data_IF_682210194659
#
_entry.id   IF_682210194659
#
_cell.length_a   1.000
_cell.length_b   1.000
_cell.length_c   1.000
_cell.angle_alpha   90.00
_cell.angle_beta   90.00
_cell.angle_gamma   90.00
#
_symmetry.space_group_name_H-M   'P 1'
#
loop_
_entity.id
_entity.type
_entity.pdbx_description
1 polymer ?
#
# COMPACT_ATOMS: atom_id res chain seq x y z
N UNK A 1 -54.27 44.64 32.41
CA UNK A 1 -53.74 44.45 30.37
C UNK A 1 -51.86 43.73 31.17
N UNK A 2 -51.59 44.41 32.04
CA UNK A 2 -50.20 43.81 32.42
C UNK A 2 -50.09 42.42 32.60
N UNK A 3 -50.77 41.59 33.08
CA UNK A 3 -50.65 39.96 32.93
C UNK A 3 -50.55 39.39 31.66
N UNK A 4 -51.76 40.00 30.53
CA UNK A 4 -51.90 39.32 29.51
C UNK A 4 -51.06 39.70 28.55
N UNK A 5 -49.90 40.94 28.92
CA UNK A 5 -48.88 41.02 28.02
C UNK A 5 -47.69 40.26 28.23
N UNK A 6 -47.67 39.84 30.08
CA UNK A 6 -46.87 39.04 30.19
C UNK A 6 -46.98 37.30 29.78
N UNK A 7 -47.84 37.07 29.71
CA UNK A 7 -48.17 35.55 29.42
C UNK A 7 -48.16 35.43 27.63
N UNK A 8 -48.29 36.52 26.83
CA UNK A 8 -48.22 36.08 25.15
C UNK A 8 -46.35 36.73 25.40
N UNK A 9 -46.07 37.39 26.00
CA UNK A 9 -44.27 37.59 26.38
C UNK A 9 -43.48 35.93 26.42
N UNK A 10 -44.19 35.43 27.15
CA UNK A 10 -43.48 34.00 27.83
C UNK A 10 -43.66 32.84 26.59
N UNK A 11 -45.02 33.03 26.10
CA UNK A 11 -45.15 32.53 24.96
C UNK A 11 -44.25 32.64 23.78
N UNK A 12 -43.83 33.91 23.77
CA UNK A 12 -42.92 34.06 22.35
C UNK A 12 -41.84 33.46 22.67
N UNK A 13 -41.30 33.34 23.93
CA UNK A 13 -39.95 33.16 24.19
C UNK A 13 -39.77 31.39 24.27
N UNK A 14 -40.55 31.07 24.05
CA UNK A 14 -41.16 29.07 24.15
C UNK A 14 -40.92 28.65 22.66
N UNK A 15 -40.84 29.45 21.65
CA UNK A 15 -41.25 29.14 20.25
C UNK A 15 -39.79 29.07 19.58
N UNK A 16 -38.28 29.67 20.34
CA UNK A 16 -37.14 29.73 19.53
C UNK A 16 -36.19 28.61 19.92
N UNK A 17 -37.15 27.58 20.42
CA UNK A 17 -36.20 26.02 20.94
C UNK A 17 -36.16 25.45 19.46
N UNK A 18 -35.42 25.76 18.08
CA UNK A 18 -35.24 25.41 16.92
C UNK A 18 -33.90 24.41 18.04
N UNK A 19 -34.29 23.20 18.02
CA UNK A 19 -33.28 22.12 18.15
C UNK A 19 -32.58 22.02 16.16
N UNK A 20 -31.41 22.75 16.96
CA UNK A 20 -30.47 22.57 15.49
C UNK A 20 -29.43 21.20 15.75
N UNK A 21 -30.13 20.21 15.06
CA UNK A 21 -29.78 19.06 14.65
C UNK A 21 -28.25 19.43 13.85
N UNK A 22 -27.09 19.44 14.70
CA UNK A 22 -26.01 19.46 13.56
C UNK A 22 -25.83 17.72 12.94
N UNK A 23 -26.49 18.10 11.28
CA UNK A 23 -25.88 17.03 10.52
C UNK A 23 -24.90 16.52 10.73
N UNK A 24 -24.19 15.35 11.04
CA UNK A 24 -22.90 14.73 10.86
C UNK A 24 -23.02 14.34 9.60
N UNK A 25 -21.24 14.65 9.11
CA UNK A 25 -20.86 15.43 8.14
C UNK A 25 -20.04 13.49 7.63
N UNK A 26 -20.04 12.97 7.15
CA UNK A 26 -19.08 11.89 7.00
C UNK A 26 -18.94 11.30 5.30
N UNK A 27 -17.71 11.20 4.96
CA UNK A 27 -16.80 11.30 4.00
C UNK A 27 -16.56 9.45 4.08
N UNK A 28 -16.29 8.93 2.76
CA UNK A 28 -15.88 7.89 2.44
C UNK A 28 -14.58 7.84 1.35
N UNK A 29 -13.44 7.05 2.09
CA UNK A 29 -12.28 7.11 0.68
C UNK A 29 -12.43 5.77 0.59
N UNK A 30 -11.86 5.37 -0.66
CA UNK A 30 -11.30 4.30 -1.49
C UNK A 30 -10.32 4.67 -1.32
N UNK A 31 -9.69 3.57 -0.55
CA UNK A 31 -7.74 3.54 -0.51
C UNK A 31 -7.55 3.04 -2.18
N UNK A 32 -8.25 1.76 -2.55
CA UNK A 32 -7.98 0.80 -3.34
C UNK A 32 -7.63 1.48 -4.96
N UNK A 33 -8.27 2.58 -4.78
CA UNK A 33 -8.99 3.65 -6.17
C UNK A 33 -7.50 4.55 -5.71
N UNK A 34 -7.32 5.34 -4.51
CA UNK A 34 -6.64 6.21 -4.49
C UNK A 34 -5.00 5.94 -5.13
N UNK A 35 -5.00 5.01 -4.12
CA UNK A 35 -3.38 3.97 -4.57
C UNK A 35 -3.42 3.70 -5.89
N UNK A 36 -4.07 3.49 -6.59
CA UNK A 36 -4.01 3.44 -8.08
C UNK A 36 -3.47 4.31 -9.04
N UNK A 37 -4.25 5.54 -8.48
CA UNK A 37 -4.45 6.55 -9.33
C UNK A 37 -3.16 7.83 -9.02
N UNK A 38 -2.71 8.12 -7.49
CA UNK A 38 -1.47 8.90 -6.92
C UNK A 38 -0.80 8.86 -7.73
N UNK A 39 0.10 9.72 -8.21
CA UNK A 39 1.39 9.37 -8.60
C UNK A 39 2.63 9.12 -8.02
N UNK A 40 3.03 9.18 -6.55
CA UNK A 40 3.57 8.95 -5.70
C UNK A 40 3.91 7.51 -5.41
N UNK A 41 2.65 6.82 -5.72
CA UNK A 41 2.50 5.49 -5.60
C UNK A 41 3.06 4.77 -6.98
N UNK A 42 3.12 5.45 -7.72
CA UNK A 42 3.43 4.76 -9.58
C UNK A 42 4.51 4.73 -9.69
N UNK A 43 5.87 6.03 -8.86
CA UNK A 43 6.88 6.46 -8.97
C UNK A 43 7.08 5.40 -7.89
N UNK A 44 6.64 5.26 -6.93
CA UNK A 44 7.49 4.20 -5.72
C UNK A 44 7.61 2.79 -6.58
N UNK A 45 5.99 2.88 -7.42
CA UNK A 45 6.65 1.08 -8.22
C UNK A 45 7.56 1.23 -8.92
N UNK A 46 7.99 2.25 -9.51
CA UNK A 46 8.50 2.36 -10.82
C UNK A 46 9.95 2.47 -9.98
N UNK A 47 10.17 3.12 -9.22
CA UNK A 47 11.52 2.76 -8.65
C UNK A 47 11.82 1.82 -8.00
N UNK A 48 10.97 0.88 -7.13
CA UNK A 48 10.96 -0.14 -6.47
C UNK A 48 11.68 -1.35 -7.87
N UNK A 49 10.92 -1.45 -9.07
CA UNK A 49 11.18 -2.17 -9.90
C UNK A 49 12.34 -1.76 -10.63
N UNK A 50 12.94 -0.30 -10.66
CA UNK A 50 14.49 -0.05 -11.74
C UNK A 50 15.34 -0.90 -10.66
N UNK A 51 15.45 -0.14 -9.33
CA UNK A 51 16.43 -0.92 -8.20
C UNK A 51 16.40 -2.45 -7.57
N UNK A 52 15.01 -3.21 -7.99
CA UNK A 52 15.72 -4.72 -7.84
C UNK A 52 15.62 -5.59 -8.95
N UNK A 53 15.32 -4.70 -10.28
CA UNK A 53 15.68 -5.35 -11.99
C UNK A 53 16.93 -5.84 -11.78
N UNK A 54 18.04 -5.13 -11.68
CA UNK A 54 19.31 -5.38 -11.94
C UNK A 54 19.58 -6.97 -10.67
N UNK A 55 19.16 -6.63 -9.89
CA UNK A 55 19.80 -7.74 -8.42
C UNK A 55 18.72 -8.99 -8.81
N UNK A 56 17.71 -8.69 -9.80
CA UNK A 56 16.87 -9.82 -10.26
C UNK A 56 17.52 -10.79 -11.24
N UNK A 57 18.21 -9.92 -11.77
CA UNK A 57 18.24 -10.71 -13.27
C UNK A 57 20.10 -11.12 -12.65
N UNK A 58 20.97 -10.88 -11.71
CA UNK A 58 22.13 -11.48 -11.27
C UNK A 58 21.68 -13.06 -10.69
N UNK A 59 20.48 -12.80 -10.01
CA UNK A 59 20.14 -13.89 -9.41
C UNK A 59 19.81 -15.01 -10.35
N UNK A 60 19.44 -14.91 -11.82
CA UNK A 60 18.51 -15.05 -13.03
C UNK A 60 20.26 -15.94 -13.55
N UNK A 61 21.10 -14.63 -13.62
CA UNK A 61 22.63 -15.51 -14.10
C UNK A 61 22.77 -16.76 -13.37
N UNK A 62 22.55 -16.77 -11.91
CA UNK A 62 23.27 -17.95 -11.16
C UNK A 62 23.08 -18.91 -10.85
N UNK A 63 21.48 -18.76 -11.44
CA UNK A 63 20.45 -19.98 -11.63
C UNK A 63 20.71 -20.55 -12.73
N UNK A 64 21.38 -19.95 -13.52
CA UNK A 64 21.43 -20.80 -15.38
C UNK A 64 22.62 -21.06 -14.99
N UNK A 65 23.65 -20.62 -14.45
CA UNK A 65 24.94 -21.41 -14.28
C UNK A 65 24.81 -22.86 -13.29
N UNK A 66 24.25 -22.36 -12.32
CA UNK A 66 23.89 -23.49 -11.32
C UNK A 66 23.25 -24.31 -11.85
N UNK A 67 21.93 -24.37 -13.53
CA UNK A 67 21.48 -25.76 -14.24
C UNK A 67 22.63 -26.05 -15.17
N UNK A 68 23.35 -24.93 -15.88
CA UNK A 68 24.29 -25.37 -16.86
C UNK A 68 25.39 -26.85 -16.23
N UNK A 69 25.64 -26.16 -15.25
CA UNK A 69 26.96 -27.09 -13.93
C UNK A 69 26.25 -28.59 -13.96
N UNK A 70 24.66 -28.62 -13.53
CA UNK A 70 24.41 -29.39 -13.05
C UNK A 70 23.70 -30.27 -14.22
N UNK A 71 23.37 -29.46 -15.29
CA UNK A 71 23.48 -30.51 -16.78
C UNK A 71 24.86 -30.89 -17.83
N UNK A 72 25.56 -30.31 -17.39
CA UNK A 72 27.18 -30.90 -17.38
C UNK A 72 27.60 -31.85 -16.79
N UNK A 73 27.20 -31.76 -15.49
CA UNK A 73 27.42 -33.19 -14.29
C UNK A 73 26.71 -33.89 -15.03
N UNK A 74 25.28 -34.26 -15.28
CA UNK A 74 24.84 -35.30 -14.79
C UNK A 74 24.87 -35.92 -16.16
N UNK A 75 25.83 -35.33 -17.57
CA UNK A 75 26.06 -35.89 -18.99
C UNK A 75 26.96 -36.40 -19.19
N UNK A 76 28.00 -36.45 -18.34
CA UNK A 76 29.31 -36.41 -18.35
C UNK A 76 29.71 -37.26 -16.91
N UNK A 77 29.22 -37.56 -15.77
CA UNK A 77 29.26 -38.46 -14.93
C UNK A 77 29.99 -39.50 -14.91
N UNK A 78 29.44 -40.30 -16.03
CA UNK A 78 29.93 -41.76 -16.09
C UNK A 78 31.53 -41.84 -16.46
N UNK A 79 32.12 -41.00 -17.28
CA UNK A 79 33.32 -40.77 -17.87
C UNK A 79 34.32 -39.98 -16.87
N UNK A 80 33.41 -39.44 -16.00
CA UNK A 80 34.48 -38.94 -14.90
C UNK A 80 35.03 -39.52 -14.03
N UNK A 81 36.35 -38.96 -13.58
CA UNK A 81 37.24 -39.80 -12.36
C UNK A 81 36.32 -39.68 -11.04
N UNK A 82 36.88 -40.30 -10.22
CA UNK A 82 36.47 -39.95 -8.48
C UNK A 82 36.63 -38.74 -8.18
N UNK A 83 37.64 -37.91 -8.39
CA UNK A 83 37.63 -36.87 -7.87
C UNK A 83 37.51 -35.97 -8.23
N UNK A 84 36.94 -35.99 -10.08
CA UNK A 84 36.56 -35.03 -11.04
C UNK A 84 35.09 -34.90 -10.57
N UNK A 85 34.35 -35.88 -10.22
CA UNK A 85 33.02 -35.99 -9.51
C UNK A 85 32.93 -35.16 -8.43
N UNK A 86 33.68 -35.80 -7.25
CA UNK A 86 33.78 -35.18 -6.35
C UNK A 86 34.21 -33.33 -6.06
N UNK A 87 34.44 -32.90 -7.06
CA UNK A 87 34.94 -31.59 -7.47
C UNK A 87 33.56 -30.85 -8.42
N UNK A 88 33.08 -31.69 -8.70
CA UNK A 88 31.82 -31.01 -9.51
C UNK A 88 30.76 -31.12 -8.95
N UNK A 89 30.88 -31.98 -7.70
CA UNK A 89 29.64 -31.76 -7.38
C UNK A 89 30.00 -30.79 -5.91
N UNK A 90 31.20 -30.79 -5.42
CA UNK A 90 30.87 -29.52 -4.85
C UNK A 90 31.08 -28.10 -5.32
N UNK A 91 31.23 -28.01 -6.46
CA UNK A 91 31.08 -26.63 -7.44
C UNK A 91 29.48 -26.71 -7.45
N UNK A 92 29.03 -27.35 -7.89
CA UNK A 92 27.25 -27.90 -7.87
C UNK A 92 26.67 -27.00 -6.57
N UNK A 93 27.01 -27.68 -5.31
CA UNK A 93 26.46 -27.46 -3.97
C UNK A 93 27.10 -25.62 -3.65
N UNK A 94 28.49 -25.31 -4.11
CA UNK A 94 28.61 -24.05 -3.77
C UNK A 94 28.04 -23.11 -4.53
N UNK A 95 27.49 -23.24 -5.87
CA UNK A 95 26.79 -22.27 -6.87
C UNK A 95 25.24 -22.14 -5.86
N UNK A 96 24.83 -23.38 -5.86
CA UNK A 96 23.33 -23.55 -5.14
C UNK A 96 23.04 -23.06 -3.93
N UNK A 97 24.06 -22.94 -3.03
CA UNK A 97 24.40 -22.33 -2.05
C UNK A 97 23.81 -20.47 -1.78
N UNK A 98 25.13 -20.55 -2.81
CA UNK A 98 25.11 -19.17 -3.15
C UNK A 98 23.79 -18.44 -4.14
N UNK A 99 23.08 -19.06 -5.12
CA UNK A 99 22.11 -18.93 -4.72
C UNK A 99 20.68 -18.78 -4.05
N UNK A 100 20.63 -19.71 -3.44
CA UNK A 100 19.50 -19.67 -2.11
C UNK A 100 19.76 -17.97 -0.92
N UNK A 101 21.19 -18.34 -0.84
CA UNK A 101 21.48 -17.17 0.24
C UNK A 101 21.06 -15.78 -0.45
N UNK A 102 21.30 -16.11 -1.63
CA UNK A 102 21.28 -14.56 -2.55
C UNK A 102 19.82 -14.03 -2.63
N UNK A 103 18.98 -15.24 -3.40
CA UNK A 103 17.29 -15.40 -3.06
C UNK A 103 16.75 -14.66 -2.28
N UNK A 104 17.38 -15.37 -0.79
CA UNK A 104 16.46 -15.15 0.38
C UNK A 104 17.36 -13.45 0.72
N UNK A 105 17.97 -12.96 0.52
CA UNK A 105 18.75 -11.97 0.78
C UNK A 105 17.23 -10.98 0.17
N UNK A 106 17.45 -11.18 -1.51
CA UNK A 106 16.87 -10.40 -2.30
C UNK A 106 15.58 -10.38 -2.04
N UNK A 107 14.66 -11.12 -1.98
CA UNK A 107 13.30 -11.15 -1.11
C UNK A 107 13.31 -10.49 -0.01
N UNK A 108 14.20 -10.73 0.96
CA UNK A 108 13.82 -10.02 2.27
C UNK A 108 14.23 -8.19 1.98
N UNK A 109 14.92 -7.80 1.40
CA UNK A 109 15.27 -6.61 0.60
C UNK A 109 13.99 -5.54 0.37
N UNK A 110 13.77 -6.62 -0.59
CA UNK A 110 12.09 -6.30 -1.56
C UNK A 110 10.83 -5.82 -0.59
N UNK A 111 10.86 -6.97 0.22
CA UNK A 111 9.63 -6.92 1.02
C UNK A 111 9.72 -5.77 1.91
N UNK A 112 11.11 -5.47 2.60
CA UNK A 112 11.24 -4.43 3.58
C UNK A 112 10.94 -3.09 2.57
N UNK A 113 11.67 -3.08 1.71
CA UNK A 113 12.07 -1.92 1.22
C UNK A 113 10.29 -1.51 0.53
N UNK A 114 9.40 -2.22 0.02
CA UNK A 114 8.00 -2.32 0.10
C UNK A 114 7.26 -1.81 0.68
N UNK A 115 7.28 -2.42 1.93
CA UNK A 115 6.92 -2.03 3.40
C UNK A 115 7.29 -0.41 3.55
N UNK A 116 8.44 -0.30 3.93
CA UNK A 116 8.97 1.28 3.90
C UNK A 116 8.07 2.08 2.78
N UNK A 117 8.17 1.92 2.13
CA UNK A 117 7.41 2.68 0.79
C UNK A 117 6.00 2.93 1.45
N UNK A 118 5.26 1.79 1.00
CA UNK A 118 3.88 1.55 1.60
C UNK A 118 3.73 2.75 3.02
N UNK A 119 4.65 2.56 3.95
CA UNK A 119 4.24 3.30 5.12
C UNK A 119 4.37 4.51 4.57
N UNK A 120 5.34 5.11 4.17
CA UNK A 120 5.56 6.11 3.65
C UNK A 120 3.99 7.44 2.87
N UNK A 121 4.23 6.68 1.78
CA UNK A 121 3.19 7.37 1.28
C UNK A 121 1.32 6.93 2.15
N UNK A 122 1.41 6.25 2.99
CA UNK A 122 0.24 5.94 3.84
C UNK A 122 0.19 7.15 4.70
N UNK A 123 1.36 7.57 5.45
CA UNK A 123 1.77 8.46 5.88
C UNK A 123 1.56 10.14 5.27
N UNK A 124 1.71 10.31 3.68
CA UNK A 124 1.11 10.87 2.96
C UNK A 124 -0.49 11.40 3.05
N UNK A 125 -1.13 9.77 2.38
CA UNK A 125 -2.19 9.80 2.29
C UNK A 125 -3.06 10.30 3.09
N UNK A 126 -2.92 9.63 4.87
CA UNK A 126 -3.45 9.90 6.15
C UNK A 126 -3.06 11.84 6.01
N UNK A 127 -1.71 12.73 5.92
CA UNK A 127 -1.93 13.81 6.23
C UNK A 127 -2.68 14.55 5.28
N UNK A 128 -3.46 14.42 3.84
CA UNK A 128 -3.94 14.89 3.30
C UNK A 128 -5.10 14.66 3.27
N UNK A 129 -5.78 13.46 3.49
CA UNK A 129 -7.23 13.04 4.55
C UNK A 129 -7.72 14.10 5.77
N UNK A 130 -6.60 14.49 6.82
CA UNK A 130 -6.91 15.06 7.86
C UNK A 130 -7.11 16.44 7.57
N UNK A 131 -6.06 16.93 6.39
CA UNK A 131 -6.11 18.26 5.77
C UNK A 131 -7.27 18.69 5.26
N UNK A 132 -8.17 17.92 4.53
CA UNK A 132 -9.05 17.84 3.91
C UNK A 132 -10.55 17.84 4.69
N UNK A 133 -10.65 16.79 5.68
CA UNK A 133 -11.28 16.71 6.49
C UNK A 133 -11.58 17.88 7.69
N UNK A 134 -10.56 18.34 7.74
CA UNK A 134 -10.38 19.72 8.86
C UNK A 134 -10.69 20.91 7.59
N UNK A 135 -10.17 21.12 6.52
CA UNK A 135 -10.91 22.12 5.70
C UNK A 135 -12.27 22.31 5.48
N UNK A 136 -12.90 20.98 5.37
CA UNK A 136 -13.80 20.93 5.06
C UNK A 136 -15.43 20.10 5.65
N UNK A 137 -15.09 20.68 7.13
CA UNK A 137 -15.93 20.28 8.39
C UNK A 137 -16.34 18.96 8.09
N UNK A 138 -15.70 17.97 8.20
CA UNK A 138 -16.23 16.87 8.55
C UNK A 138 -15.89 16.42 9.41
N UNK A 139 -16.89 15.59 10.24
CA UNK A 139 -16.62 15.06 11.50
C UNK A 139 -16.20 13.47 11.07
N UNK A 140 -16.42 12.45 10.88
CA UNK A 140 -16.53 11.72 10.27
C UNK A 140 -15.55 11.22 8.82
N UNK A 141 -14.66 10.27 8.45
CA UNK A 141 -13.98 9.57 7.16
C UNK A 141 -13.85 8.43 7.30
N UNK A 142 -14.51 7.75 6.70
CA UNK A 142 -14.31 6.35 6.77
C UNK A 142 -13.80 5.86 5.11
N UNK A 143 -12.97 4.63 5.76
CA UNK A 143 -12.37 4.06 4.65
C UNK A 143 -13.07 3.15 3.83
N UNK A 144 -13.96 3.42 2.83
CA UNK A 144 -14.23 2.14 2.22
C UNK A 144 -13.04 1.15 1.13
N UNK A 145 -13.65 -0.10 1.98
CA UNK A 145 -12.63 -1.29 1.36
C UNK A 145 -14.17 -2.10 1.59
N UNK A 146 -13.89 -3.78 1.02
CA UNK A 146 -14.33 -4.79 0.70
C UNK A 146 -15.41 -5.15 1.36
N UNK A 147 -15.39 -4.46 2.65
CA UNK A 147 -16.58 -4.53 3.35
C UNK A 147 -17.70 -3.69 3.84
N UNK A 148 -17.35 -2.31 3.36
CA UNK A 148 -18.34 -1.64 2.66
C UNK A 148 -19.64 -1.81 1.46
N UNK A 149 -20.62 -2.39 2.09
CA UNK A 149 -21.69 -2.72 1.27
C UNK A 149 -22.30 -1.53 0.09
N UNK A 150 -22.54 -0.18 0.85
CA UNK A 150 -23.17 0.57 0.10
C UNK A 150 -22.70 2.23 0.47
N UNK A 151 -22.39 3.09 -0.33
CA UNK A 151 -21.99 4.53 -0.30
C UNK A 151 -22.73 5.36 -0.93
N UNK A 152 -23.57 6.53 -0.46
CA UNK A 152 -24.17 7.43 -1.95
C UNK A 152 -22.84 8.05 -2.56
N UNK A 153 -22.87 8.81 -3.71
CA UNK A 153 -21.92 9.38 -4.50
C UNK A 153 -21.38 10.52 -3.42
N UNK A 154 -22.38 11.48 -3.20
CA UNK A 154 -21.89 12.67 -2.34
C UNK A 154 -20.96 12.39 -1.52
N UNK A 155 -21.19 11.27 -0.79
CA UNK A 155 -20.05 10.92 0.42
C UNK A 155 -18.97 10.38 0.14
N UNK A 156 -18.61 9.74 -1.16
CA UNK A 156 -17.40 9.40 -1.92
C UNK A 156 -16.64 10.76 -2.00
N UNK A 157 -15.59 11.07 -0.75
CA UNK A 157 -14.24 11.87 -1.05
C UNK A 157 -13.39 11.50 -2.03
N UNK A 158 -12.93 10.07 -2.44
CA UNK A 158 -11.80 9.55 -2.85
C UNK A 158 -11.56 10.55 -4.06
N UNK A 159 -12.30 11.36 -5.07
CA UNK A 159 -11.51 11.93 -5.89
C UNK A 159 -11.09 12.90 -5.56
N UNK A 160 -11.86 13.88 -4.79
CA UNK A 160 -11.28 15.33 -3.71
C UNK A 160 -10.13 14.77 -3.19
N UNK A 161 -9.33 13.77 -2.72
CA UNK A 161 -8.29 13.49 -1.95
C UNK A 161 -7.00 13.21 -3.36
N UNK A 162 -7.61 12.44 -4.30
CA UNK A 162 -6.72 11.91 -5.37
C UNK A 162 -6.29 13.58 -6.07
N UNK A 163 -7.04 14.38 -6.18
CA UNK A 163 -6.78 15.79 -6.69
C UNK A 163 -5.94 16.75 -5.94
N UNK A 164 -5.93 16.21 -4.73
CA UNK A 164 -4.78 16.85 -3.55
C UNK A 164 -3.66 16.34 -3.99
N UNK A 165 -3.74 14.92 -3.83
CA UNK A 165 -2.30 14.44 -3.70
C UNK A 165 -1.61 14.20 -5.70
N UNK A 166 -2.51 14.75 -6.82
CA UNK A 166 -1.70 15.09 -7.90
C UNK A 166 -0.99 16.45 -7.83
#
# INVERSE_FOLDING_TARGET
MCKRVLNVLILLLISISTTSYAETKIGVVKLDILFKEIPIYKESQTNLKNEFKPKADELKKIETSWNKLNDDYLKNERTMSKDQRKNKIKEINDIEKKFRTKQQVLQQELQGKQNSELQRIRIIVEKAINKYAKDNDYDLILRADGTTLFAKKYVDITQDIINILN
#
